data_IF_952191479531
#
_entry.id   IF_952191479531
#
_cell.length_a   1.000
_cell.length_b   1.000
_cell.length_c   1.000
_cell.angle_alpha   90.00
_cell.angle_beta   90.00
_cell.angle_gamma   90.00
#
_symmetry.space_group_name_H-M   'P 1'
#
loop_
_entity.id
_entity.type
_entity.pdbx_description
1 polymer ?
#
# COMPACT_ATOMS: atom_id res chain seq x y z
N UNK A 1 11.46 0.76 30.47
CA UNK A 1 11.13 -0.10 31.48
C UNK A 1 11.82 -1.70 31.21
N UNK A 2 12.29 -2.15 32.51
CA UNK A 2 12.79 -3.52 32.72
C UNK A 2 11.98 -4.20 33.49
N UNK A 3 11.94 -5.53 33.17
CA UNK A 3 10.97 -6.13 34.03
C UNK A 3 10.80 -7.91 32.87
N UNK A 4 11.28 -9.05 33.70
CA UNK A 4 11.05 -10.53 32.97
C UNK A 4 9.81 -11.07 32.40
N UNK A 5 10.05 -11.11 31.29
CA UNK A 5 9.04 -11.34 30.16
C UNK A 5 9.22 -12.52 29.57
N UNK A 6 8.30 -13.87 30.08
CA UNK A 6 8.71 -14.87 29.35
C UNK A 6 9.78 -15.90 29.73
N UNK A 7 11.12 -15.65 30.74
CA UNK A 7 11.66 -15.96 31.04
C UNK A 7 13.07 -15.07 30.85
N UNK A 8 13.06 -14.30 30.13
CA UNK A 8 13.67 -13.00 29.47
C UNK A 8 14.71 -11.65 30.55
N UNK A 9 15.03 -11.74 31.30
CA UNK A 9 15.60 -10.24 31.70
C UNK A 9 16.52 -9.56 30.89
N UNK A 10 16.30 -8.59 30.60
CA UNK A 10 17.13 -7.47 29.74
C UNK A 10 18.20 -6.73 30.75
N UNK A 11 19.17 -6.92 30.33
CA UNK A 11 20.50 -6.61 31.13
C UNK A 11 20.76 -5.05 30.08
N UNK A 12 20.64 -4.82 28.90
CA UNK A 12 20.31 -3.40 28.38
C UNK A 12 19.14 -2.75 27.71
N UNK A 13 19.30 -1.70 27.41
CA UNK A 13 17.75 -1.30 26.79
C UNK A 13 16.62 -0.79 28.00
N UNK A 14 15.49 -1.57 27.13
CA UNK A 14 14.18 -1.27 27.54
C UNK A 14 12.87 -2.21 26.85
N UNK A 15 12.39 -2.61 27.49
CA UNK A 15 11.01 -2.73 26.91
C UNK A 15 9.45 -1.27 26.51
N UNK A 16 9.79 -1.75 25.54
CA UNK A 16 8.19 -1.03 25.10
C UNK A 16 6.95 -0.63 25.81
N UNK A 17 6.63 -1.56 26.46
CA UNK A 17 5.48 -2.10 26.89
C UNK A 17 5.73 -2.27 28.38
N UNK A 18 4.45 -1.58 29.22
CA UNK A 18 4.64 -1.33 30.39
C UNK A 18 4.04 -3.55 30.81
N UNK A 19 4.82 -3.52 32.39
CA UNK A 19 4.63 -4.56 32.64
C UNK A 19 3.39 -5.37 32.89
N UNK A 20 2.00 -4.46 33.01
CA UNK A 20 0.70 -5.17 33.67
C UNK A 20 0.29 -5.36 31.97
N UNK A 21 0.47 -4.40 30.35
CA UNK A 21 0.45 -4.73 29.77
C UNK A 21 1.25 -6.22 28.98
N UNK A 22 2.40 -6.06 29.31
CA UNK A 22 3.01 -7.06 28.72
C UNK A 22 2.29 -8.50 29.03
N UNK A 23 2.41 -8.56 30.00
CA UNK A 23 1.65 -9.69 30.99
C UNK A 23 0.41 -10.50 30.99
N UNK A 24 -0.61 -8.90 30.07
CA UNK A 24 -1.64 -9.56 29.81
C UNK A 24 -1.55 -10.44 28.35
N UNK A 25 -1.18 -9.08 27.38
CA UNK A 25 -0.77 -10.10 26.54
C UNK A 25 0.16 -11.51 26.36
N UNK A 26 1.02 -11.62 27.31
CA UNK A 26 1.52 -12.90 27.22
C UNK A 26 0.24 -13.72 28.03
N UNK A 27 -0.41 -13.53 28.87
CA UNK A 27 -1.59 -14.51 29.12
C UNK A 27 -2.78 -14.67 28.00
N UNK A 28 -2.99 -13.75 27.31
CA UNK A 28 -3.84 -14.07 25.94
C UNK A 28 -3.29 -14.74 25.23
N UNK A 29 -1.96 -14.72 25.22
CA UNK A 29 -1.07 -15.68 24.05
C UNK A 29 -1.08 -16.85 24.49
N UNK A 30 -1.06 -17.17 25.76
CA UNK A 30 -1.55 -18.74 26.58
C UNK A 30 -2.95 -19.43 26.46
N UNK A 31 -3.81 -18.43 26.79
CA UNK A 31 -5.62 -18.87 26.04
C UNK A 31 -5.58 -19.34 24.71
N UNK A 32 -5.15 -18.19 23.72
CA UNK A 32 -4.80 -19.23 22.84
C UNK A 32 -4.50 -19.97 22.01
N UNK A 33 -3.03 -20.54 22.83
CA UNK A 33 -2.28 -22.04 22.67
C UNK A 33 -3.58 -23.36 22.99
N UNK A 34 -4.20 -22.67 24.24
CA UNK A 34 -5.22 -23.92 24.54
C UNK A 34 -6.33 -24.28 23.94
N UNK A 35 -6.96 -23.18 23.29
CA UNK A 35 -8.08 -23.36 22.51
C UNK A 35 -7.70 -22.97 21.16
N UNK A 36 -6.50 -22.96 20.80
CA UNK A 36 -5.81 -23.28 18.89
C UNK A 36 -5.95 -24.68 19.02
N UNK A 37 -5.27 -25.34 19.70
CA UNK A 37 -5.11 -27.05 20.10
C UNK A 37 -6.40 -27.93 19.75
N UNK A 38 -7.68 -27.34 19.88
CA UNK A 38 -8.94 -27.82 20.24
C UNK A 38 -9.63 -27.15 18.64
N UNK A 39 -9.26 -26.01 18.47
CA UNK A 39 -10.20 -25.82 17.16
C UNK A 39 -9.07 -25.54 15.88
N UNK A 40 -7.90 -25.34 15.70
CA UNK A 40 -6.77 -25.69 14.92
C UNK A 40 -6.78 -24.37 14.66
N UNK A 41 -7.46 -23.29 14.62
CA UNK A 41 -7.61 -22.06 14.32
C UNK A 41 -6.05 -20.88 14.66
N UNK A 42 -5.88 -20.18 13.61
CA UNK A 42 -4.80 -19.26 13.96
C UNK A 42 -5.00 -18.07 14.31
N UNK A 43 -3.50 -17.68 14.88
CA UNK A 43 -3.45 -16.47 15.47
C UNK A 43 -4.57 -15.33 15.12
N UNK A 44 -4.39 -15.31 14.00
CA UNK A 44 -5.26 -13.92 13.17
C UNK A 44 -6.94 -14.47 13.25
N UNK A 45 -7.33 -15.35 12.77
CA UNK A 45 -8.79 -15.93 13.54
C UNK A 45 -9.31 -15.89 14.74
N UNK A 46 -8.73 -16.21 15.93
CA UNK A 46 -8.48 -15.90 16.95
C UNK A 46 -8.84 -14.51 17.72
N UNK A 47 -8.13 -13.69 17.04
CA UNK A 47 -7.53 -12.10 17.07
C UNK A 47 -9.34 -12.05 16.32
N UNK A 48 -9.47 -11.95 15.36
CA UNK A 48 -11.32 -11.88 14.73
C UNK A 48 -11.89 -12.02 15.88
N UNK A 49 -12.09 -13.34 15.60
CA UNK A 49 -13.23 -14.23 16.56
C UNK A 49 -13.73 -12.93 18.27
N UNK A 50 -12.56 -12.84 18.86
CA UNK A 50 -12.22 -11.91 20.24
C UNK A 50 -12.40 -10.17 19.75
N UNK A 51 -12.74 -10.44 18.54
CA UNK A 51 -13.50 -8.79 18.39
C UNK A 51 -12.50 -7.82 18.63
N UNK A 52 -10.77 -8.07 17.80
CA UNK A 52 -9.84 -7.41 17.61
C UNK A 52 -9.17 -6.43 18.39
N UNK A 53 -9.71 -6.72 19.66
CA UNK A 53 -9.26 -6.43 21.08
C UNK A 53 -7.73 -6.75 21.49
N UNK A 54 -7.30 -8.05 21.67
CA UNK A 54 -6.63 -8.84 22.38
C UNK A 54 -5.29 -7.87 21.65
N UNK A 55 -4.24 -8.10 22.56
CA UNK A 55 -2.87 -8.21 22.12
C UNK A 55 -1.99 -9.46 22.18
N UNK A 56 -1.02 -10.00 22.25
CA UNK A 56 0.05 -10.84 21.96
C UNK A 56 1.20 -10.78 21.73
N UNK A 57 1.64 -11.50 22.81
CA UNK A 57 3.04 -11.20 23.23
C UNK A 57 4.02 -12.98 23.11
N UNK A 58 4.36 -13.12 22.04
CA UNK A 58 5.18 -14.51 21.78
C UNK A 58 6.68 -14.85 21.77
N UNK A 59 7.03 -15.84 22.88
CA UNK A 59 8.45 -16.03 22.47
C UNK A 59 8.85 -17.32 21.21
N UNK A 60 9.84 -16.94 20.66
CA UNK A 60 10.20 -17.41 19.58
C UNK A 60 11.72 -17.44 19.50
N UNK A 61 12.28 -18.68 20.25
CA UNK A 61 13.73 -19.30 20.55
C UNK A 61 13.91 -18.32 21.84
N UNK A 62 15.06 -17.29 21.61
CA UNK A 62 15.94 -16.57 23.08
C UNK A 62 15.04 -15.00 22.61
N UNK A 63 14.05 -14.79 21.82
CA UNK A 63 13.59 -13.30 21.02
C UNK A 63 12.26 -13.45 21.68
N UNK A 64 11.64 -12.53 21.88
CA UNK A 64 10.49 -11.72 22.39
C UNK A 64 9.97 -10.92 21.09
N UNK A 65 8.53 -11.76 20.63
CA UNK A 65 8.38 -11.08 19.56
C UNK A 65 6.57 -10.05 19.74
N UNK A 66 6.65 -9.05 19.65
CA UNK A 66 5.21 -8.40 20.25
C UNK A 66 4.63 -8.92 18.62
N UNK A 67 3.07 -9.37 18.60
CA UNK A 67 2.17 -9.84 17.33
C UNK A 67 1.59 -8.32 17.16
N UNK A 68 2.00 -7.86 15.90
CA UNK A 68 1.74 -7.43 15.11
C UNK A 68 -0.02 -7.64 14.31
N UNK A 69 -1.06 -6.97 14.66
CA UNK A 69 -2.10 -7.89 13.62
C UNK A 69 -1.49 -7.16 12.04
N UNK A 70 -2.15 -7.68 11.43
CA UNK A 70 -2.44 -7.55 9.95
C UNK A 70 -2.50 -6.64 9.64
N UNK A 71 -2.75 -5.54 9.27
CA UNK A 71 -3.57 -4.26 9.10
C UNK A 71 -4.24 -4.49 7.57
N UNK A 72 -5.30 -4.21 7.24
CA UNK A 72 -6.13 -4.34 6.07
C UNK A 72 -5.71 -3.15 5.36
N UNK A 73 -5.36 -1.98 5.90
CA UNK A 73 -5.00 -0.90 5.17
C UNK A 73 -3.42 -0.46 6.01
N UNK A 74 -2.86 -0.05 4.44
CA UNK A 74 -0.84 0.18 4.98
C UNK A 74 -1.49 2.09 5.28
N UNK A 75 -1.32 2.59 6.41
CA UNK A 75 -0.77 4.29 6.62
C UNK A 75 0.08 4.58 5.60
N UNK A 76 -0.63 5.25 4.63
CA UNK A 76 0.69 5.92 4.05
C UNK A 76 1.39 6.83 4.81
N UNK A 77 3.10 6.62 4.79
CA UNK A 77 4.05 7.80 5.11
C UNK A 77 4.65 8.39 4.57
N UNK A 78 5.33 9.01 4.78
CA UNK A 78 6.50 9.52 4.14
C UNK A 78 7.71 8.86 3.59
N UNK A 79 7.62 7.35 3.75
CA UNK A 79 8.26 6.42 2.86
C UNK A 79 7.86 5.68 1.50
N UNK A 80 8.84 5.73 0.51
CA UNK A 80 8.32 5.69 -0.29
C UNK A 80 9.42 4.68 -1.44
N UNK A 81 9.54 4.02 -0.47
CA UNK A 81 10.67 2.90 -0.62
C UNK A 81 9.57 1.47 -0.82
N UNK A 82 8.41 1.27 -0.98
CA UNK A 82 7.24 0.47 -1.22
C UNK A 82 6.93 0.45 -2.73
N UNK A 83 7.34 1.47 -3.35
CA UNK A 83 6.80 2.02 -4.97
C UNK A 83 8.35 2.05 -5.80
N UNK A 84 8.16 1.66 -6.91
CA UNK A 84 9.37 1.68 -7.86
C UNK A 84 9.04 3.01 -8.43
N UNK A 85 10.07 3.88 -8.54
CA UNK A 85 10.43 5.21 -9.17
C UNK A 85 10.25 5.08 -10.69
N UNK A 86 10.77 3.84 -11.35
CA UNK A 86 11.10 4.21 -12.87
C UNK A 86 10.21 2.42 -12.94
N UNK A 87 9.75 2.63 -14.74
CA UNK A 87 9.10 1.32 -15.25
C UNK A 87 10.24 1.26 -16.71
N UNK A 88 10.17 0.28 -17.72
CA UNK A 88 10.29 0.20 -18.70
C UNK A 88 10.02 -0.52 -19.89
N UNK A 89 8.45 -0.02 -19.95
CA UNK A 89 7.05 -0.37 -20.50
C UNK A 89 7.19 0.19 -21.80
N UNK A 90 7.65 1.14 -22.44
CA UNK A 90 7.77 2.10 -23.74
C UNK A 90 9.21 1.48 -24.03
N UNK A 91 10.13 1.14 -23.43
CA UNK A 91 11.74 1.37 -23.35
C UNK A 91 12.07 2.97 -23.41
N UNK A 92 11.60 3.77 -23.12
CA UNK A 92 12.22 4.85 -22.59
C UNK A 92 13.07 4.43 -21.19
N UNK A 93 14.31 5.37 -21.30
CA UNK A 93 15.16 4.82 -20.35
C UNK A 93 15.02 5.16 -19.08
N UNK A 94 14.37 6.69 -19.28
CA UNK A 94 13.84 6.65 -17.87
C UNK A 94 12.61 7.22 -17.44
N UNK A 95 11.74 6.08 -18.18
CA UNK A 95 9.73 6.10 -17.67
C UNK A 95 9.71 5.98 -16.32
N UNK A 96 9.10 7.44 -15.57
CA UNK A 96 8.66 7.02 -14.50
C UNK A 96 7.38 6.00 -14.09
N UNK A 97 7.34 5.13 -13.11
CA UNK A 97 6.43 4.12 -12.95
C UNK A 97 4.64 5.17 -13.13
N UNK A 98 4.00 4.08 -13.25
CA UNK A 98 2.51 4.59 -13.14
C UNK A 98 2.02 4.30 -11.82
N UNK A 99 2.62 3.47 -10.72
CA UNK A 99 1.99 3.14 -9.37
C UNK A 99 2.76 4.76 -8.81
N UNK A 100 3.77 4.90 -9.03
CA UNK A 100 4.34 6.50 -8.25
C UNK A 100 3.29 7.83 -9.02
N UNK A 101 2.94 7.81 -9.96
CA UNK A 101 2.55 9.26 -10.66
C UNK A 101 1.07 9.08 -10.08
N UNK A 102 0.40 7.94 -10.36
CA UNK A 102 -0.81 7.46 -9.65
C UNK A 102 -1.16 7.71 -8.28
N UNK A 103 -0.34 7.36 -7.11
CA UNK A 103 -0.14 7.91 -6.17
C UNK A 103 -0.27 9.57 -5.51
N UNK A 104 0.93 9.70 -6.23
CA UNK A 104 0.97 11.81 -6.38
C UNK A 104 -0.20 12.43 -7.16
N UNK A 105 -0.84 11.73 -8.17
CA UNK A 105 -1.80 12.26 -8.40
C UNK A 105 -3.53 12.56 -7.60
N UNK A 106 -3.61 11.54 -7.07
CA UNK A 106 -4.65 11.02 -6.39
C UNK A 106 -4.78 11.74 -5.09
N UNK A 107 -3.49 11.93 -4.77
CA UNK A 107 -3.20 12.47 -3.35
C UNK A 107 -3.35 14.49 -3.69
N UNK A 108 -3.03 14.52 -4.42
CA UNK A 108 -3.24 16.48 -5.11
C UNK A 108 -3.91 16.84 -5.84
N UNK A 109 -4.94 16.26 -6.12
CA UNK A 109 -5.98 16.11 -7.27
C UNK A 109 -7.10 15.55 -7.31
N UNK A 110 -8.15 16.64 -7.87
CA UNK A 110 -9.86 15.49 -7.74
C UNK A 110 -9.77 15.39 -8.97
N UNK A 111 -11.14 14.22 -9.26
CA UNK A 111 -11.69 13.92 -10.75
C UNK A 111 -12.00 15.77 -11.22
N UNK A 112 -11.65 15.18 -13.20
CA UNK A 112 -11.92 16.81 -13.83
C UNK A 112 -10.71 17.73 -13.53
N UNK A 113 -10.05 17.96 -12.30
CA UNK A 113 -8.74 19.15 -12.34
C UNK A 113 -7.68 18.72 -13.62
N UNK A 114 -7.13 19.95 -13.87
CA UNK A 114 -5.92 19.69 -14.72
C UNK A 114 -5.01 19.28 -13.39
N UNK A 115 -4.06 18.29 -14.78
CA UNK A 115 -2.68 17.63 -14.52
C UNK A 115 -1.87 18.39 -15.86
N UNK A 116 -0.65 19.10 -15.37
CA UNK A 116 0.06 19.73 -16.13
C UNK A 116 1.58 18.79 -15.77
N UNK A 117 2.25 18.88 -17.22
CA UNK A 117 3.74 18.19 -17.12
C UNK A 117 4.78 19.25 -18.22
N UNK A 118 5.87 19.87 -17.77
CA UNK A 118 6.61 20.32 -18.87
C UNK A 118 7.62 19.61 -19.50
N UNK A 119 7.72 18.31 -18.89
CA UNK A 119 9.02 17.73 -19.01
C UNK A 119 8.38 15.56 -19.40
N UNK A 120 7.59 15.91 -20.34
CA UNK A 120 6.57 14.95 -20.23
C UNK A 120 7.31 13.55 -20.81
N UNK A 121 8.46 13.57 -21.49
CA UNK A 121 8.89 12.36 -21.68
C UNK A 121 8.17 11.23 -22.13
N UNK A 122 8.00 10.21 -21.37
CA UNK A 122 7.82 8.43 -22.06
C UNK A 122 5.98 9.18 -22.08
N UNK A 123 5.44 9.94 -21.58
CA UNK A 123 4.18 10.36 -21.55
C UNK A 123 3.50 9.79 -20.54
N UNK A 124 4.02 9.09 -19.60
CA UNK A 124 3.29 8.33 -18.04
C UNK A 124 2.15 8.87 -17.18
N UNK A 125 2.83 10.87 -17.24
CA UNK A 125 1.96 11.57 -16.44
C UNK A 125 0.64 11.70 -16.96
N UNK A 126 0.56 11.99 -18.59
CA UNK A 126 -1.18 12.12 -19.37
C UNK A 126 -1.71 10.91 -19.11
N UNK A 127 -0.86 9.85 -19.94
CA UNK A 127 -1.43 8.31 -19.51
C UNK A 127 -2.21 8.23 -17.92
N UNK A 128 -1.78 8.40 -16.86
CA UNK A 128 -2.00 8.21 -15.71
C UNK A 128 -2.86 9.29 -15.50
N UNK A 129 -3.09 10.44 -15.67
CA UNK A 129 -4.18 11.52 -15.45
C UNK A 129 -5.50 11.02 -15.97
N UNK A 130 -5.04 10.74 -17.50
CA UNK A 130 -6.11 10.19 -18.12
C UNK A 130 -6.95 9.19 -17.62
N UNK A 131 -6.29 8.30 -17.29
CA UNK A 131 -7.15 6.50 -16.29
C UNK A 131 -8.29 7.15 -15.25
N UNK A 132 -7.32 8.33 -14.60
CA UNK A 132 -7.91 8.79 -13.21
C UNK A 132 -8.83 9.78 -13.80
N UNK A 133 -9.55 9.94 -14.52
CA UNK A 133 -10.47 11.34 -15.45
C UNK A 133 -10.07 12.59 -14.65
N UNK A 134 -8.70 13.28 -15.00
CA UNK A 134 -8.20 14.54 -14.93
C UNK A 134 -8.37 14.79 -16.22
N UNK A 135 -8.29 15.67 -16.75
CA UNK A 135 -7.76 16.71 -17.49
C UNK A 135 -6.31 16.55 -17.42
N UNK A 136 -5.92 16.63 -18.92
CA UNK A 136 -4.06 17.46 -18.77
C UNK A 136 -3.54 17.97 -19.93
N UNK A 137 -2.49 18.81 -19.41
CA UNK A 137 -1.85 18.96 -20.71
C UNK A 137 -0.39 18.55 -20.43
N UNK A 138 0.44 17.99 -21.62
CA UNK A 138 1.83 17.22 -21.83
C UNK A 138 2.80 18.41 -22.73
N UNK A 139 4.03 18.79 -22.18
CA UNK A 139 4.74 19.10 -23.37
C UNK A 139 6.33 18.59 -23.58
N UNK A 140 5.96 18.43 -24.53
CA UNK A 140 7.57 17.03 -25.15
C UNK A 140 8.10 17.92 -26.27
N UNK A 141 9.28 18.24 -26.14
CA UNK A 141 10.48 18.79 -27.41
C UNK A 141 10.53 17.55 -28.28
N UNK A 142 10.69 18.11 -29.80
CA UNK A 142 11.26 17.61 -31.03
C UNK A 142 10.11 15.79 -31.13
N UNK A 143 11.31 15.59 -31.68
CA UNK A 143 10.61 13.96 -32.46
C UNK A 143 10.47 12.74 -31.40
N UNK A 144 10.59 13.35 -29.80
CA UNK A 144 10.22 12.32 -28.96
C UNK A 144 8.55 12.17 -28.81
N UNK A 145 8.29 13.52 -28.97
CA UNK A 145 6.38 13.22 -28.89
C UNK A 145 6.25 11.97 -30.06
N UNK A 146 6.38 12.69 -30.76
CA UNK A 146 6.23 11.46 -32.36
C UNK A 146 6.37 10.10 -32.02
N UNK A 147 7.64 9.43 -31.42
CA UNK A 147 8.20 8.56 -31.61
C UNK A 147 7.83 7.31 -30.07
N UNK A 148 7.05 8.64 -28.94
CA UNK A 148 7.13 7.94 -27.58
C UNK A 148 5.84 7.99 -27.31
N UNK A 149 5.07 9.49 -27.09
CA UNK A 149 4.43 10.15 -26.45
C UNK A 149 2.97 10.00 -27.02
N UNK A 150 2.72 10.50 -28.40
CA UNK A 150 1.88 9.89 -29.43
C UNK A 150 1.30 8.43 -29.49
N UNK A 151 1.82 7.69 -29.68
CA UNK A 151 1.76 6.06 -30.23
C UNK A 151 1.02 5.65 -28.36
N UNK A 152 1.64 6.10 -27.31
CA UNK A 152 1.46 5.90 -25.83
C UNK A 152 -0.43 6.36 -25.83
N UNK A 153 -0.29 7.99 -26.37
CA UNK A 153 -1.42 8.11 -25.90
C UNK A 153 -2.65 7.78 -26.97
N UNK A 154 -2.40 7.02 -27.97
CA UNK A 154 -3.25 6.97 -28.84
C UNK A 154 -4.15 5.24 -28.28
N UNK A 155 -3.32 4.85 -28.16
CA UNK A 155 -3.21 3.32 -27.30
C UNK A 155 -4.18 3.37 -25.70
N UNK A 156 -3.60 4.44 -24.85
CA UNK A 156 -4.32 5.11 -23.89
C UNK A 156 -6.10 5.42 -23.96
N UNK A 157 -6.14 6.04 -25.02
CA UNK A 157 -7.30 6.71 -25.34
C UNK A 157 -8.35 5.72 -25.81
N UNK A 158 -7.53 4.66 -26.73
CA UNK A 158 -8.19 3.90 -27.51
C UNK A 158 -8.99 2.41 -26.45
N UNK A 159 -8.15 2.57 -25.21
CA UNK A 159 -8.53 1.55 -24.08
C UNK A 159 -9.67 2.57 -23.44
N UNK A 160 -9.84 3.45 -23.23
CA UNK A 160 -11.09 4.51 -22.10
C UNK A 160 -12.53 4.31 -23.00
N UNK A 161 -12.37 3.98 -24.45
CA UNK A 161 -13.29 4.16 -25.13
C UNK A 161 -14.01 2.72 -25.31
N UNK A 162 -13.34 1.96 -24.98
CA UNK A 162 -13.86 0.49 -24.99
C UNK A 162 -14.65 0.48 -23.05
N UNK A 163 -13.99 1.06 -22.36
CA UNK A 163 -14.57 1.00 -20.99
C UNK A 163 -15.99 1.62 -20.86
N UNK A 164 -15.99 3.36 -21.69
CA UNK A 164 -17.01 3.76 -21.61
C UNK A 164 -17.96 3.26 -22.13
N UNK A 165 -18.22 1.72 -22.96
CA UNK A 165 -18.90 1.31 -23.56
C UNK A 165 -19.47 -0.13 -22.24
N UNK A 166 -18.50 -0.15 -21.51
CA UNK A 166 -19.04 -1.21 -20.68
C UNK A 166 -19.76 0.10 -19.13
N UNK A 167 -19.19 0.98 -18.82
CA UNK A 167 -19.98 1.77 -17.58
C UNK A 167 -21.62 2.84 -18.48
N UNK A 168 -21.85 2.43 -20.03
CA UNK A 168 -22.63 3.08 -20.34
C UNK A 168 -24.22 2.03 -19.81
N UNK A 169 -24.12 0.95 -19.03
CA UNK A 169 -25.34 0.21 -19.02
C UNK A 169 -25.83 0.56 -17.51
N UNK A 170 -25.66 1.48 -16.84
CA UNK A 170 -26.13 1.50 -15.77
C UNK A 170 -26.47 2.94 -15.35
N UNK A 171 -27.60 3.10 -15.96
CA UNK A 171 -28.60 4.81 -15.39
C UNK A 171 -29.99 4.44 -15.51
N UNK A 172 -30.11 3.64 -14.10
CA UNK A 172 -31.62 3.15 -13.86
C UNK A 172 -32.01 4.64 -13.35
N UNK A 173 -32.96 5.58 -13.92
CA UNK A 173 -33.62 6.77 -12.98
C UNK A 173 -35.01 6.19 -12.66
#
# INVERSE_FOLDING_TARGET
MRYEILGINISKGQWKWSKERAYKAVENYRKYLEESKITGETLEEYWIRTGKQLEFIKREGNKIKYWVHPREELLIDNNWLDISGYSSLTGFQTENSEILLKRVIESTSNEGDLVMDFFLGSGTTTAVAHKLGRKWIGVEMGEHFYSVVLPRMKKVLAYDKRDIKRRGCTRKV
#
